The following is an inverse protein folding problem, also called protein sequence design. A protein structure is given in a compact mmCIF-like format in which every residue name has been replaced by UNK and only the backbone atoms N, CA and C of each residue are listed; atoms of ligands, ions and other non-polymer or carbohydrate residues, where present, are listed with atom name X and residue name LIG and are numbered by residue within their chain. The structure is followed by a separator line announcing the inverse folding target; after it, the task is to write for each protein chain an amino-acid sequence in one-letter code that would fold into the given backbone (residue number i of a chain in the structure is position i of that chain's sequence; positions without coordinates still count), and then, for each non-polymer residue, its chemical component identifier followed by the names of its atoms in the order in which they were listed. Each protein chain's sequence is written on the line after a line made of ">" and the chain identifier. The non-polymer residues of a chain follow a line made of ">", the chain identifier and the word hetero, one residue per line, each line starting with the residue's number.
data_IF_023160162083
#
_entry.id   IF_023160162083
#
_cell.length_a   1.000
_cell.length_b   1.000
_cell.length_c   1.000
_cell.angle_alpha   90.00
_cell.angle_beta   90.00
_cell.angle_gamma   90.00
#
_symmetry.space_group_name_H-M   'P 1'
#
loop_
_entity.id
_entity.type
_entity.pdbx_description
1 polymer ?
#
# COMPACT_ATOMS: atom_id res chain seq x y z
N UNK A 1 14.15 -13.50 -7.11
CA UNK A 1 14.62 -12.15 -6.90
C UNK A 1 16.05 -12.03 -6.79
N UNK A 2 16.61 -11.15 -6.81
CA UNK A 2 18.19 -10.69 -7.01
C UNK A 2 18.37 -9.74 -5.84
N UNK A 3 19.72 -9.98 -5.16
CA UNK A 3 20.21 -9.93 -4.12
C UNK A 3 21.83 -9.49 -4.12
N UNK A 4 22.04 -8.44 -3.24
CA UNK A 4 23.66 -8.24 -2.81
C UNK A 4 24.30 -9.16 -1.96
N UNK A 5 23.70 -9.61 -1.71
CA UNK A 5 24.49 -11.11 -0.63
C UNK A 5 23.57 -12.12 -0.39
N UNK A 6 23.88 -13.33 0.51
CA UNK A 6 23.25 -13.97 0.87
C UNK A 6 21.94 -13.68 1.72
N UNK A 7 20.82 -14.04 1.55
CA UNK A 7 20.34 -14.01 3.13
C UNK A 7 20.58 -14.66 4.58
N UNK A 8 20.39 -14.25 5.85
CA UNK A 8 20.83 -14.81 6.99
C UNK A 8 19.53 -15.05 7.47
N UNK A 9 19.16 -15.77 8.30
CA UNK A 9 18.18 -16.44 9.09
C UNK A 9 19.12 -15.86 10.80
N UNK A 10 18.68 -15.41 11.42
CA UNK A 10 19.10 -15.44 12.45
C UNK A 10 17.93 -16.08 13.42
N UNK A 11 18.56 -16.75 14.71
CA UNK A 11 17.59 -17.00 15.46
C UNK A 11 16.52 -16.03 16.13
N UNK A 12 15.03 -16.91 16.11
CA UNK A 12 14.12 -16.36 16.81
C UNK A 12 14.49 -15.77 18.15
N UNK A 13 13.93 -14.71 18.39
CA UNK A 13 12.95 -13.69 17.46
C UNK A 13 13.29 -13.16 16.26
N UNK A 14 14.86 -12.97 15.91
CA UNK A 14 15.31 -11.92 14.78
C UNK A 14 14.90 -12.15 13.57
N UNK A 15 14.37 -10.88 13.50
CA UNK A 15 13.69 -10.88 11.43
C UNK A 15 14.95 -11.40 10.44
N UNK A 16 14.39 -12.22 9.57
CA UNK A 16 15.65 -12.57 8.62
C UNK A 16 15.78 -11.17 7.81
N UNK A 17 17.63 -11.31 7.47
CA UNK A 17 18.25 -10.14 6.51
C UNK A 17 18.39 -10.58 5.22
N UNK A 18 17.06 -10.38 4.22
CA UNK A 18 16.98 -10.71 2.54
C UNK A 18 18.41 -10.22 1.84
N UNK A 19 18.61 -8.96 2.33
CA UNK A 19 19.37 -8.39 1.32
C UNK A 19 19.07 -7.72 0.11
N UNK A 20 18.11 -7.56 -0.66
CA UNK A 20 17.49 -7.42 -1.91
C UNK A 20 18.29 -6.38 -2.50
N UNK A 21 18.43 -6.19 -3.58
CA UNK A 21 18.81 -5.50 -4.34
C UNK A 21 18.74 -5.97 -6.07
N UNK A 22 18.25 -5.16 -6.48
CA UNK A 22 18.37 -4.81 -8.10
C UNK A 22 19.43 -3.60 -8.77
N UNK A 23 20.48 -3.63 -7.79
CA UNK A 23 21.11 -2.34 -8.61
C UNK A 23 22.57 -2.71 -8.23
N UNK A 24 23.21 -3.60 -9.24
CA UNK A 24 24.76 -3.97 -9.50
C UNK A 24 25.89 -3.21 -10.44
N UNK A 25 26.85 -3.58 -10.33
CA UNK A 25 28.24 -2.65 -11.21
C UNK A 25 28.36 -4.20 -11.96
N UNK A 26 29.64 -3.79 -13.04
CA UNK A 26 30.17 -5.34 -13.57
C UNK A 26 31.15 -5.90 -13.10
N UNK A 27 31.41 -6.74 -13.28
CA UNK A 27 32.02 -7.66 -12.16
C UNK A 27 31.45 -8.32 -10.51
N UNK A 28 30.46 -7.78 -10.65
CA UNK A 28 29.56 -7.81 -8.58
C UNK A 28 29.06 -9.21 -8.94
N UNK A 29 28.71 -9.78 -8.03
CA UNK A 29 28.26 -10.98 -7.55
C UNK A 29 26.77 -10.97 -6.91
N UNK A 30 25.89 -11.23 -8.18
CA UNK A 30 24.11 -11.28 -7.48
C UNK A 30 23.99 -12.72 -7.24
N UNK A 31 23.48 -12.44 -6.05
CA UNK A 31 22.87 -13.65 -5.58
C UNK A 31 21.40 -13.84 -5.83
N UNK A 32 20.84 -14.67 -6.16
CA UNK A 32 19.25 -15.11 -6.78
C UNK A 32 18.58 -16.17 -6.09
N UNK A 33 17.19 -15.94 -5.69
CA UNK A 33 16.41 -16.49 -4.91
C UNK A 33 15.25 -17.24 -6.13
N UNK A 34 14.80 -18.16 -5.96
CA UNK A 34 13.02 -18.53 -6.37
C UNK A 34 12.08 -19.18 -4.94
N UNK A 35 11.21 -19.15 -4.74
CA UNK A 35 10.70 -19.31 -4.03
C UNK A 35 9.50 -20.40 -4.32
N UNK A 36 9.50 -21.76 -4.46
CA UNK A 36 8.38 -22.82 -4.72
C UNK A 36 7.13 -22.87 -3.74
N UNK A 37 5.86 -22.89 -3.86
CA UNK A 37 5.16 -23.92 -3.12
C UNK A 37 4.75 -25.15 -3.93
N UNK A 38 4.61 -26.38 -3.11
CA UNK A 38 4.13 -27.73 -3.61
C UNK A 38 5.11 -28.43 -4.59
N UNK A 39 6.44 -28.02 -4.51
CA UNK A 39 7.47 -28.65 -5.55
C UNK A 39 7.29 -30.22 -5.91
N UNK A 40 6.93 -30.97 -6.42
CA UNK A 40 7.29 -32.27 -6.34
C UNK A 40 8.07 -33.28 -7.25
N UNK A 41 8.19 -34.43 -6.79
CA UNK A 41 9.39 -34.77 -7.42
C UNK A 41 9.57 -34.70 -8.68
N UNK A 42 10.88 -34.83 -9.37
CA UNK A 42 11.15 -34.56 -10.93
C UNK A 42 10.69 -33.74 -11.39
N UNK A 43 9.84 -32.60 -10.88
CA UNK A 43 10.01 -31.49 -11.74
C UNK A 43 10.62 -30.53 -11.52
N UNK A 44 10.72 -29.64 -13.08
CA UNK A 44 11.97 -29.52 -13.21
C UNK A 44 11.62 -27.42 -13.55
N UNK A 45 12.55 -26.53 -12.70
CA UNK A 45 12.16 -25.46 -13.32
C UNK A 45 14.13 -24.95 -14.16
N UNK A 46 13.26 -23.93 -14.94
CA UNK A 46 14.46 -23.78 -15.93
C UNK A 46 14.77 -22.30 -15.20
N UNK A 47 16.22 -21.78 -14.85
CA UNK A 47 16.20 -20.29 -14.48
C UNK A 47 17.42 -19.63 -16.04
N UNK A 48 17.01 -18.71 -16.39
CA UNK A 48 17.98 -17.99 -17.15
C UNK A 48 18.30 -16.62 -17.09
N UNK A 49 19.32 -16.13 -16.69
CA UNK A 49 19.32 -14.72 -16.98
C UNK A 49 20.01 -14.09 -18.42
N UNK A 50 19.33 -13.31 -19.07
CA UNK A 50 19.43 -12.36 -20.24
C UNK A 50 20.16 -10.94 -19.57
N UNK A 51 21.17 -10.78 -20.99
CA UNK A 51 21.56 -9.59 -20.70
C UNK A 51 20.75 -8.42 -21.73
N UNK A 52 20.80 -6.95 -21.17
CA UNK A 52 20.13 -6.32 -22.14
C UNK A 52 19.86 -6.11 -23.55
N UNK A 53 20.84 -7.01 -24.42
CA UNK A 53 20.66 -7.24 -25.80
C UNK A 53 19.33 -8.63 -26.33
N UNK A 54 19.25 -9.12 -24.88
CA UNK A 54 18.38 -10.70 -24.68
C UNK A 54 19.04 -11.62 -25.02
N UNK A 55 20.56 -11.32 -25.25
CA UNK A 55 21.17 -12.65 -25.34
C UNK A 55 21.08 -13.61 -24.08
N UNK A 56 21.58 -15.01 -23.87
CA UNK A 56 21.13 -15.50 -22.29
C UNK A 56 22.90 -15.54 -22.18
N UNK A 57 22.78 -15.06 -21.05
CA UNK A 57 24.32 -14.97 -20.05
C UNK A 57 24.27 -16.02 -18.80
N UNK A 58 23.17 -16.86 -18.90
CA UNK A 58 23.81 -18.01 -17.95
C UNK A 58 22.28 -18.84 -17.73
N UNK A 59 22.21 -20.39 -17.52
CA UNK A 59 21.41 -21.31 -17.55
C UNK A 59 21.36 -22.02 -16.31
N UNK A 60 20.20 -22.55 -15.77
CA UNK A 60 20.58 -23.55 -14.79
C UNK A 60 19.23 -24.22 -14.60
N UNK A 61 19.28 -25.18 -14.02
CA UNK A 61 18.28 -26.48 -13.96
C UNK A 61 17.53 -26.40 -12.65
N UNK A 62 16.72 -26.64 -12.15
CA UNK A 62 16.29 -26.98 -10.69
C UNK A 62 15.67 -28.00 -10.81
N UNK A 63 15.98 -29.52 -10.10
CA UNK A 63 15.19 -30.51 -10.20
C UNK A 63 14.97 -30.97 -8.74
N UNK A 64 13.67 -31.29 -8.44
CA UNK A 64 12.99 -31.81 -7.47
C UNK A 64 13.79 -33.13 -7.19
N UNK A 65 14.02 -33.42 -5.41
CA UNK A 65 14.58 -34.64 -5.54
C UNK A 65 14.24 -35.33 -4.54
N UNK A 66 13.15 -34.86 -4.02
CA UNK A 66 11.97 -35.12 -2.96
C UNK A 66 10.75 -35.87 -3.49
N UNK A 67 9.75 -36.46 -2.60
CA UNK A 67 8.70 -36.70 -3.15
C UNK A 67 7.79 -35.16 -2.99
N UNK A 68 7.97 -34.98 -2.16
CA UNK A 68 7.45 -32.94 -1.89
C UNK A 68 7.63 -32.29 -1.11
N UNK A 69 8.04 -31.00 -1.09
CA UNK A 69 8.35 -29.99 -0.79
C UNK A 69 7.05 -28.86 -1.04
N UNK A 70 6.63 -28.76 0.46
CA UNK A 70 5.31 -28.15 0.63
C UNK A 70 5.44 -26.36 0.32
N UNK A 71 7.04 -26.53 0.49
CA UNK A 71 7.81 -24.79 0.61
C UNK A 71 8.83 -24.93 -0.09
N UNK A 72 9.88 -24.37 -0.93
CA UNK A 72 11.26 -24.47 -0.91
C UNK A 72 11.85 -22.77 -1.46
N UNK A 73 12.71 -22.93 -1.20
CA UNK A 73 13.74 -21.39 -1.64
C UNK A 73 15.02 -22.12 -2.31
N UNK A 74 14.88 -21.57 -3.12
CA UNK A 74 16.41 -22.34 -3.83
C UNK A 74 17.18 -20.87 -3.81
N UNK A 75 18.59 -21.16 -3.99
CA UNK A 75 19.60 -20.10 -3.77
C UNK A 75 20.34 -20.46 -4.53
N UNK A 76 21.20 -18.81 -5.56
CA UNK A 76 22.17 -19.51 -6.30
C UNK A 76 23.33 -17.91 -6.58
N UNK A 77 24.30 -17.82 -7.33
CA UNK A 77 25.16 -17.15 -7.09
C UNK A 77 25.40 -16.68 -8.87
N UNK A 78 25.72 -15.54 -9.36
CA UNK A 78 25.95 -15.24 -10.84
C UNK A 78 27.26 -14.39 -10.66
N UNK A 79 28.28 -14.73 -10.91
CA UNK A 79 29.26 -13.11 -11.37
C UNK A 79 29.37 -12.89 -12.50
N UNK A 80 28.87 -11.21 -12.87
CA UNK A 80 28.33 -10.35 -13.34
C UNK A 80 30.00 -10.29 -14.05
N UNK A 81 30.02 -10.25 -15.85
CA UNK A 81 31.73 -10.10 -16.93
C UNK A 81 32.17 -8.94 -15.95
N UNK A 82 33.26 -8.89 -16.14
CA UNK A 82 34.04 -7.89 -15.62
C UNK A 82 33.77 -6.49 -16.69
N UNK A 83 33.43 -6.76 -17.77
CA UNK A 83 32.95 -6.07 -18.91
C UNK A 83 31.19 -6.16 -19.19
N UNK A 84 30.33 -6.26 -18.41
CA UNK A 84 29.19 -6.57 -18.17
C UNK A 84 28.42 -5.63 -18.59
N UNK A 85 27.70 -5.94 -20.09
CA UNK A 85 26.72 -5.01 -20.36
C UNK A 85 26.09 -4.06 -19.60
N UNK A 86 26.37 -2.37 -19.13
CA UNK A 86 25.17 -1.80 -19.10
C UNK A 86 24.04 -1.47 -19.65
N UNK A 87 22.88 -1.42 -18.22
CA UNK A 87 21.94 -1.96 -19.13
C UNK A 87 20.58 -2.59 -17.63
N UNK A 88 19.55 -2.88 -18.27
CA UNK A 88 18.48 -4.03 -17.51
C UNK A 88 18.75 -5.51 -17.84
N UNK A 89 19.17 -5.99 -16.98
CA UNK A 89 19.11 -7.46 -17.35
C UNK A 89 18.12 -8.20 -16.60
N UNK A 90 17.66 -9.33 -17.29
CA UNK A 90 16.16 -10.38 -16.88
C UNK A 90 16.82 -11.11 -16.23
N UNK A 91 16.31 -11.76 -14.96
CA UNK A 91 16.34 -12.71 -14.47
C UNK A 91 15.26 -13.56 -14.65
N UNK A 92 14.68 -14.80 -15.12
CA UNK A 92 13.65 -15.49 -15.62
C UNK A 92 13.68 -17.02 -15.00
N UNK A 93 12.84 -17.33 -14.82
CA UNK A 93 12.43 -18.91 -14.27
C UNK A 93 11.15 -19.50 -14.96
N UNK A 94 11.47 -20.92 -15.68
CA UNK A 94 9.81 -21.16 -15.93
C UNK A 94 10.04 -22.51 -15.70
N UNK A 95 8.41 -22.59 -14.98
CA UNK A 95 7.81 -24.14 -14.07
C UNK A 95 6.72 -24.24 -14.60
N UNK A 96 7.11 -25.70 -15.18
CA UNK A 96 5.96 -25.91 -16.54
C UNK A 96 4.91 -24.87 -17.17
N UNK A 97 4.09 -24.29 -17.26
CA UNK A 97 3.34 -23.18 -18.25
C UNK A 97 4.15 -22.11 -17.73
N UNK A 98 4.14 -22.03 -16.13
CA UNK A 98 4.48 -20.71 -16.06
C UNK A 98 6.07 -20.02 -15.90
N UNK A 99 6.06 -18.98 -16.71
CA UNK A 99 7.05 -18.27 -16.54
C UNK A 99 6.74 -16.90 -15.82
N UNK A 100 7.81 -16.59 -14.82
CA UNK A 100 8.33 -15.80 -13.54
C UNK A 100 9.49 -14.60 -14.55
N UNK A 101 9.69 -13.26 -14.73
CA UNK A 101 10.64 -12.72 -15.10
C UNK A 101 11.10 -11.60 -13.97
N UNK A 102 12.38 -10.95 -13.52
CA UNK A 102 12.54 -10.23 -12.73
C UNK A 102 13.64 -9.47 -13.10
N UNK A 103 13.54 -7.78 -13.68
CA UNK A 103 14.00 -7.19 -14.18
C UNK A 103 15.58 -6.56 -12.74
N UNK A 104 16.74 -6.45 -12.98
CA UNK A 104 17.83 -6.03 -12.61
C UNK A 104 18.87 -5.17 -13.24
N UNK A 105 19.42 -4.24 -12.75
CA UNK A 105 20.18 -2.95 -13.25
C UNK A 105 21.69 -3.21 -13.36
N UNK A 106 22.78 -3.06 -14.29
CA UNK A 106 23.98 -3.28 -14.03
C UNK A 106 24.23 -1.90 -15.05
N UNK A 107 25.57 -1.23 -13.74
CA UNK A 107 26.46 -0.03 -14.45
C UNK A 107 25.10 1.10 -15.11
N UNK A 108 23.95 1.33 -14.47
CA UNK A 108 23.16 2.17 -14.66
C UNK A 108 22.07 2.68 -14.07
N UNK A 109 22.14 3.59 -13.73
CA UNK A 109 20.99 4.59 -12.40
C UNK A 109 19.89 4.02 -13.13
N UNK A 110 19.18 3.68 -11.82
CA UNK A 110 17.31 3.34 -11.68
C UNK A 110 16.68 4.73 -12.47
N UNK A 111 16.51 4.74 -13.05
CA UNK A 111 15.49 5.86 -13.97
C UNK A 111 14.48 6.17 -12.69
N UNK A 112 14.62 7.35 -12.87
CA UNK A 112 14.10 7.93 -11.87
C UNK A 112 12.45 7.90 -11.91
N UNK A 113 11.76 7.02 -10.91
CA UNK A 113 10.28 6.71 -10.82
C UNK A 113 9.11 7.77 -11.80
N UNK A 114 8.18 7.60 -12.74
CA UNK A 114 7.39 8.13 -13.61
C UNK A 114 6.80 9.03 -12.70
N UNK A 115 7.10 10.83 -12.57
CA UNK A 115 6.49 11.59 -12.03
C UNK A 115 5.15 11.82 -12.54
N UNK A 116 4.02 11.39 -11.50
CA UNK A 116 2.93 11.58 -11.45
C UNK A 116 2.43 12.89 -11.70
N UNK A 117 1.73 13.74 -13.14
CA UNK A 117 1.73 15.15 -12.83
C UNK A 117 0.55 15.75 -12.02
N UNK A 118 0.19 16.78 -11.36
CA UNK A 118 -0.40 17.05 -10.29
C UNK A 118 -2.61 16.87 -11.01
N UNK A 119 -2.24 16.83 -12.26
CA UNK A 119 -3.65 16.99 -12.49
C UNK A 119 -4.48 15.74 -12.10
N UNK A 120 -3.52 14.80 -11.67
CA UNK A 120 -3.98 13.27 -11.48
C UNK A 120 -4.67 13.42 -10.24
N UNK A 121 -4.11 14.59 -9.25
CA UNK A 121 -5.00 14.79 -7.92
C UNK A 121 -6.48 14.67 -8.52
N UNK A 122 -7.33 14.75 -9.58
CA UNK A 122 -8.38 14.76 -9.84
C UNK A 122 -9.60 13.73 -8.79
N UNK A 123 -8.69 12.51 -9.00
CA UNK A 123 -9.19 11.46 -8.32
C UNK A 123 -8.62 10.97 -6.81
N UNK A 124 -8.14 12.17 -6.28
CA UNK A 124 -7.93 11.94 -4.75
C UNK A 124 -9.08 12.29 -3.79
N UNK A 125 -9.21 11.51 -2.56
CA UNK A 125 -10.16 12.14 -2.03
C UNK A 125 -11.21 10.63 -1.91
N UNK A 126 -12.09 10.64 -1.04
CA UNK A 126 -13.38 9.62 -0.58
C UNK A 126 -14.76 9.64 -1.14
N UNK A 127 -14.70 8.46 -1.79
CA UNK A 127 -15.40 7.44 -2.79
C UNK A 127 -16.63 6.27 -2.27
N UNK A 128 -17.79 6.20 -2.58
CA UNK A 128 -18.37 5.58 -1.90
C UNK A 128 -19.44 4.74 -3.26
N UNK A 129 -20.43 3.71 -3.16
CA UNK A 129 -21.28 3.85 -3.59
C UNK A 129 -22.56 3.83 -2.84
N UNK A 130 -23.82 4.66 -3.17
CA UNK A 130 -24.97 5.01 -2.36
C UNK A 130 -25.81 4.26 -2.08
N UNK A 131 -25.19 2.65 -3.07
CA UNK A 131 -26.11 1.75 -2.61
C UNK A 131 -25.71 1.10 -1.89
N UNK A 132 -24.84 1.04 -1.58
CA UNK A 132 -23.73 0.45 -0.53
C UNK A 132 -22.85 1.09 0.57
N UNK A 133 -23.89 2.10 1.44
CA UNK A 133 -23.26 2.92 2.16
C UNK A 133 -23.38 2.37 3.62
N UNK A 134 -21.69 2.86 4.34
CA UNK A 134 -20.98 2.61 4.97
C UNK A 134 -19.51 1.71 4.95
N UNK A 135 -19.35 1.75 3.94
CA UNK A 135 -18.28 1.15 3.31
C UNK A 135 -17.52 2.70 2.01
N UNK A 136 -16.48 2.46 1.73
CA UNK A 136 -15.68 3.31 0.40
C UNK A 136 -14.03 2.99 0.29
N UNK A 137 -13.93 3.70 -0.92
CA UNK A 137 -12.27 3.83 -1.12
C UNK A 137 -11.80 5.30 -0.87
N UNK A 138 -10.57 5.32 -0.26
CA UNK A 138 -10.01 6.73 -0.11
C UNK A 138 -8.73 5.91 -0.79
N UNK A 139 -8.05 7.36 -1.66
CA UNK A 139 -7.53 7.35 -3.01
C UNK A 139 -6.63 8.42 -2.69
N UNK A 140 -5.06 8.03 -2.62
CA UNK A 140 -3.66 9.05 -2.27
C UNK A 140 -3.08 8.69 -3.63
N UNK A 141 -2.86 9.84 -4.45
CA UNK A 141 -2.09 9.57 -5.70
C UNK A 141 -1.23 11.00 -4.87
N UNK A 142 0.12 10.77 -5.23
CA UNK A 142 1.38 11.26 -4.74
C UNK A 142 2.18 11.59 -6.19
N UNK A 143 2.93 12.12 -5.82
CA UNK A 143 3.90 12.11 -7.52
C UNK A 143 4.52 11.05 -7.94
N UNK A 144 4.64 10.12 -6.96
CA UNK A 144 5.54 9.18 -7.14
C UNK A 144 4.73 7.25 -7.54
N UNK A 145 3.56 7.67 -7.26
CA UNK A 145 2.45 6.40 -7.59
C UNK A 145 0.96 7.14 -6.66
N UNK A 146 0.07 5.87 -6.80
CA UNK A 146 -1.06 6.32 -6.60
C UNK A 146 -1.53 4.52 -5.15
N UNK A 147 -1.66 5.10 -4.03
CA UNK A 147 -2.66 3.66 -3.50
C UNK A 147 -4.03 3.91 -2.78
N UNK A 148 -4.65 3.29 -3.21
CA UNK A 148 -6.37 3.31 -2.79
C UNK A 148 -6.27 1.88 -1.34
N UNK A 149 -7.29 3.26 -0.60
CA UNK A 149 -7.41 2.53 0.81
C UNK A 149 -9.03 1.73 0.14
N UNK A 150 -9.67 0.36 1.03
CA UNK A 150 -10.80 0.36 1.20
C UNK A 150 -11.09 0.34 2.69
N UNK A 151 -12.07 0.56 2.82
CA UNK A 151 -12.83 0.59 4.45
C UNK A 151 -14.20 -0.06 4.41
N UNK A 152 -14.44 -0.94 5.35
CA UNK A 152 -15.80 -1.57 5.59
C UNK A 152 -15.84 -2.19 6.37
N UNK A 153 -16.50 -3.73 5.97
CA UNK A 153 -16.67 -5.18 6.58
C UNK A 153 -16.20 -5.99 5.93
N UNK A 154 -15.62 -6.99 6.84
CA UNK A 154 -15.32 -8.74 6.16
C UNK A 154 -16.52 -9.69 6.04
N UNK A 155 -16.77 -10.64 5.63
CA UNK A 155 -17.69 -11.57 5.65
C UNK A 155 -18.64 -12.07 6.62
N UNK A 156 -17.75 -11.31 8.03
CA UNK A 156 -18.16 -12.29 9.34
C UNK A 156 -18.94 -10.76 9.89
N UNK A 157 -18.56 -9.65 9.35
CA UNK A 157 -18.72 -8.45 9.64
C UNK A 157 -18.21 -7.85 10.80
N UNK A 158 -16.80 -8.31 10.80
CA UNK A 158 -15.75 -7.43 11.37
C UNK A 158 -15.14 -6.77 10.98
N UNK A 159 -14.58 -5.15 11.14
CA UNK A 159 -13.95 -4.52 10.63
C UNK A 159 -13.07 -4.57 9.57
N UNK A 160 -12.48 -4.06 8.18
CA UNK A 160 -12.02 -4.49 7.46
C UNK A 160 -11.32 -3.64 6.52
N UNK A 161 -10.15 -3.37 6.76
CA UNK A 161 -9.77 -2.25 5.86
C UNK A 161 -8.26 -2.92 4.73
N UNK A 162 -8.58 -2.37 3.54
CA UNK A 162 -7.30 -2.85 2.39
C UNK A 162 -6.43 -1.90 2.09
N UNK A 163 -5.66 -2.05 1.91
CA UNK A 163 -4.65 -1.46 1.34
C UNK A 163 -4.28 -1.87 -0.16
N UNK A 164 -3.96 -1.45 -1.41
CA UNK A 164 -3.90 -1.66 -2.69
C UNK A 164 -2.16 -1.40 -3.01
N UNK A 165 -1.73 -2.29 -3.55
CA UNK A 165 -0.15 -2.14 -4.06
C UNK A 165 -0.19 -0.36 -4.73
N UNK A 166 0.85 -0.18 -4.95
CA UNK A 166 1.38 1.09 -5.38
C UNK A 166 0.92 0.75 -7.20
N UNK A 167 0.43 1.66 -7.69
CA UNK A 167 -0.39 2.09 -9.29
C UNK A 167 0.77 3.57 -9.52
N UNK A 168 2.40 3.06 -10.11
CA UNK A 168 3.03 4.24 -10.62
C UNK A 168 2.83 4.77 -11.88
N UNK A 169 1.79 4.50 -12.17
CA UNK A 169 1.14 5.57 -13.22
C UNK A 169 0.06 6.38 -13.20
N UNK A 170 -0.50 7.23 -13.53
CA UNK A 170 -1.36 8.33 -13.71
C UNK A 170 -2.86 7.28 -13.98
N UNK A 171 -4.13 7.43 -13.16
CA UNK A 171 -5.47 7.43 -13.48
C UNK A 171 -5.69 7.75 -15.37
N UNK A 172 -6.25 7.12 -15.70
CA UNK A 172 -6.69 7.96 -17.08
C UNK A 172 -8.13 7.15 -17.14
N UNK A 173 -9.28 8.26 -17.70
CA UNK A 173 -10.63 8.39 -17.34
C UNK A 173 -10.76 7.26 -18.93
N UNK A 174 -11.91 5.72 -18.53
CA UNK A 174 -12.56 5.39 -19.02
C UNK A 174 -11.46 3.92 -18.86
N UNK A 175 -10.19 4.27 -18.33
CA UNK A 175 -9.08 3.22 -18.37
C UNK A 175 -9.05 2.59 -17.08
N UNK A 176 -9.67 1.03 -17.07
CA UNK A 176 -9.66 0.32 -16.01
C UNK A 176 -8.13 -0.50 -15.84
N UNK A 177 -8.09 -0.25 -14.29
CA UNK A 177 -6.66 -0.52 -13.43
C UNK A 177 -6.92 -1.80 -12.90
N UNK A 178 -6.16 -2.70 -12.58
CA UNK A 178 -6.16 -3.88 -11.50
C UNK A 178 -5.14 -3.72 -10.96
N UNK A 179 -5.38 -3.72 -9.44
CA UNK A 179 -3.95 -3.96 -8.16
C UNK A 179 -4.68 -4.69 -7.10
N UNK A 180 -2.87 -5.22 -7.05
CA UNK A 180 -3.51 -6.41 -5.22
C UNK A 180 -3.59 -5.71 -4.41
N UNK A 181 -4.90 -6.18 -3.52
CA UNK A 181 -5.27 -5.86 -2.18
C UNK A 181 -4.57 -6.82 -0.88
N UNK A 182 -4.46 -6.12 -0.12
CA UNK A 182 -3.47 -6.78 1.22
C UNK A 182 -4.17 -6.04 2.42
N UNK A 183 -4.07 -7.19 2.93
CA UNK A 183 -4.49 -7.11 4.80
C UNK A 183 -3.84 -6.74 5.59
N UNK A 184 -4.16 -6.31 6.87
CA UNK A 184 -2.90 -6.43 8.03
C UNK A 184 -3.29 -7.48 8.45
N UNK A 185 -2.57 -8.42 8.99
CA UNK A 185 -3.05 -8.99 10.14
C UNK A 185 -1.78 -9.08 11.27
N UNK A 186 -2.54 -9.37 12.54
CA UNK A 186 -1.39 -9.46 13.50
C UNK A 186 -1.03 -8.21 14.25
N UNK A 187 -0.44 -8.01 15.65
CA UNK A 187 -0.20 -7.12 16.14
C UNK A 187 -1.26 -6.38 17.33
N UNK A 188 -1.38 -5.64 17.88
CA UNK A 188 -2.25 -5.03 19.03
C UNK A 188 -1.66 -3.33 19.28
N UNK A 189 -3.04 -3.12 19.81
CA UNK A 189 -2.87 -1.32 20.10
C UNK A 189 -1.70 -1.28 20.97
N UNK A 190 -1.22 -1.90 21.49
CA UNK A 190 0.33 -1.67 22.18
C UNK A 190 1.45 -2.05 21.78
N UNK A 191 1.32 -2.63 20.66
CA UNK A 191 2.48 -3.35 19.58
C UNK A 191 1.86 -3.82 18.24
N UNK A 192 1.97 -2.89 17.36
CA UNK A 192 1.41 -2.72 16.13
C UNK A 192 2.56 -3.96 15.16
N UNK A 193 1.95 -4.09 14.29
CA UNK A 193 2.67 -5.77 13.52
C UNK A 193 3.32 -4.79 12.40
N UNK A 194 4.80 -4.33 12.20
CA UNK A 194 4.88 -3.83 11.34
C UNK A 194 4.37 -4.26 9.65
N UNK A 195 4.00 -3.46 8.74
CA UNK A 195 3.52 -3.68 7.59
C UNK A 195 4.50 -5.02 6.73
N UNK A 196 5.76 -4.35 6.64
CA UNK A 196 6.99 -5.90 6.18
C UNK A 196 6.33 -7.24 7.07
N UNK A 197 5.65 -7.18 7.78
CA UNK A 197 5.42 -8.43 8.81
C UNK A 197 4.14 -9.19 8.52
N UNK A 198 3.28 -7.69 8.56
CA UNK A 198 1.86 -8.04 8.78
C UNK A 198 0.69 -8.05 7.51
N UNK A 199 1.38 -7.48 6.91
CA UNK A 199 0.35 -7.82 5.10
C UNK A 199 0.61 -8.92 4.56
N UNK A 200 -0.79 -9.91 4.39
CA UNK A 200 -1.23 -10.59 3.75
C UNK A 200 -1.86 -10.67 2.30
N UNK A 201 -1.98 -11.45 1.60
CA UNK A 201 -2.58 -11.00 0.16
C UNK A 201 -3.93 -11.33 0.36
N UNK A 202 -4.95 -10.43 0.09
CA UNK A 202 -6.72 -10.40 0.21
C UNK A 202 -7.09 -10.93 -0.92
N UNK A 203 -7.03 -9.87 -2.24
CA UNK A 203 -7.62 -10.56 -3.59
C UNK A 203 -7.34 -9.07 -4.01
N UNK A 204 -7.86 -8.71 -5.23
CA UNK A 204 -7.71 -7.81 -6.19
C UNK A 204 -8.76 -6.51 -6.58
N UNK A 205 -8.48 -5.36 -6.18
CA UNK A 205 -9.44 -4.52 -6.98
C UNK A 205 -9.06 -4.09 -8.47
N UNK A 206 -10.21 -4.03 -9.15
CA UNK A 206 -10.22 -3.67 -10.36
C UNK A 206 -10.96 -2.10 -10.15
N UNK A 207 -10.33 -1.03 -10.56
CA UNK A 207 -11.32 0.17 -10.47
C UNK A 207 -11.23 0.48 -12.47
N UNK A 208 -12.02 1.50 -12.48
CA UNK A 208 -12.51 2.49 -14.04
C UNK A 208 -13.27 4.00 -13.27
N UNK A 209 -12.21 4.87 -13.41
CA UNK A 209 -13.44 6.08 -13.15
C UNK A 209 -13.62 6.50 -14.67
N UNK A 210 -15.26 6.65 -14.98
CA UNK A 210 -15.67 7.32 -16.43
C UNK A 210 -15.77 8.70 -16.14
N UNK A 211 -15.98 9.57 -15.21
CA UNK A 211 -15.33 11.13 -14.86
C UNK A 211 -14.83 11.29 -13.83
N UNK A 212 -14.96 12.65 -13.09
CA UNK A 212 -14.86 13.54 -12.11
C UNK A 212 -15.21 12.77 -11.19
N UNK A 213 -15.93 12.12 -11.00
CA UNK A 213 -17.92 11.93 -9.81
C UNK A 213 -18.26 10.76 -10.16
N UNK A 214 -17.38 9.82 -10.87
CA UNK A 214 -18.52 8.35 -11.22
C UNK A 214 -17.32 7.70 -11.45
N UNK A 215 -17.28 6.32 -11.16
CA UNK A 215 -16.82 5.59 -11.64
C UNK A 215 -17.07 4.00 -11.33
N UNK A 216 -16.29 3.01 -11.34
CA UNK A 216 -16.76 0.83 -10.90
C UNK A 216 -15.73 0.80 -10.69
N UNK A 217 -15.98 0.22 -9.41
CA UNK A 217 -14.71 -0.78 -8.88
C UNK A 217 -15.38 -2.20 -8.20
N UNK A 218 -14.48 -3.00 -8.56
CA UNK A 218 -15.04 -4.56 -8.14
C UNK A 218 -13.49 -4.53 -7.56
N UNK A 219 -14.30 -5.74 -6.04
CA UNK A 219 -13.66 -6.14 -5.12
C UNK A 219 -13.36 -7.73 -5.71
N UNK A 220 -12.42 -8.51 -5.30
CA UNK A 220 -12.97 -9.74 -5.46
C UNK A 220 -11.67 -10.52 -4.25
N UNK A 221 -11.74 -11.14 -3.55
CA UNK A 221 -11.04 -11.47 -2.58
C UNK A 221 -11.69 -12.37 -1.49
N UNK A 222 -11.01 -12.49 -0.50
CA UNK A 222 -11.41 -13.88 0.52
C UNK A 222 -12.96 -13.56 1.13
N UNK A 223 -13.41 -12.21 1.14
CA UNK A 223 -14.57 -12.59 1.42
C UNK A 223 -15.67 -12.25 0.74
N UNK A 224 -15.67 -12.14 -0.78
CA UNK A 224 -16.41 -12.67 -2.28
C UNK A 224 -16.31 -11.61 -2.95
N UNK A 225 -16.72 -11.23 -4.20
CA UNK A 225 -17.01 -10.60 -4.90
C UNK A 225 -18.32 -9.46 -5.00
N UNK A 226 -17.97 -8.28 -5.27
CA UNK A 226 -18.48 -7.00 -4.87
C UNK A 226 -18.05 -6.08 -5.99
N UNK A 227 -19.01 -5.78 -6.59
CA UNK A 227 -19.54 -4.86 -7.75
C UNK A 227 -19.97 -3.20 -7.30
N UNK A 228 -19.19 -2.20 -7.33
CA UNK A 228 -19.45 -0.70 -6.45
C UNK A 228 -19.92 0.36 -7.89
N UNK A 229 -20.74 0.67 -7.93
CA UNK A 229 -20.79 2.04 -8.85
C UNK A 229 -20.76 3.21 -7.84
N UNK A 230 -19.14 3.64 -7.92
CA UNK A 230 -18.43 4.38 -6.67
C UNK A 230 -18.58 6.07 -7.65
N UNK A 231 -18.96 6.78 -6.39
CA UNK A 231 -19.35 8.01 -6.78
C UNK A 231 -18.76 9.03 -5.79
N UNK A 232 -17.57 10.22 -5.97
CA UNK A 232 -17.03 10.78 -4.81
C UNK A 232 -17.91 11.23 -4.19
N UNK A 233 -17.44 11.48 -2.95
CA UNK A 233 -18.11 12.22 -1.79
C UNK A 233 -18.08 13.39 -1.82
N UNK A 234 -16.11 13.37 -1.31
CA UNK A 234 -15.70 14.50 -1.27
C UNK A 234 -14.15 14.25 -1.83
N UNK A 235 -13.29 15.34 -2.56
CA UNK A 235 -12.62 15.22 -2.86
C UNK A 235 -11.15 16.45 -2.54
N UNK A 236 -9.80 16.11 -3.17
CA UNK A 236 -9.14 17.16 -2.64
C UNK A 236 -9.04 18.51 -3.29
N UNK A 237 -8.69 19.59 -3.00
CA UNK A 237 -8.90 21.00 -3.93
C UNK A 237 -7.76 21.00 -4.95
N UNK A 238 -7.65 21.61 -5.75
CA UNK A 238 -6.65 21.90 -6.71
C UNK A 238 -6.25 20.81 -8.05
N UNK A 239 -7.16 20.40 -8.12
CA UNK A 239 -7.53 19.60 -9.65
C UNK A 239 -8.60 20.01 -10.26
N UNK A 240 -8.90 19.98 -11.28
CA UNK A 240 -9.94 19.98 -13.06
C UNK A 240 -11.05 19.35 -12.04
N UNK A 241 -11.42 18.26 -11.42
CA UNK A 241 -12.19 17.82 -10.36
C UNK A 241 -12.80 18.47 -9.74
N UNK A 242 -11.85 18.92 -9.10
CA UNK A 242 -12.36 19.67 -7.65
C UNK A 242 -11.60 20.79 -7.77
N UNK A 243 -12.79 21.68 -7.85
CA UNK A 243 -11.93 23.13 -8.23
C UNK A 243 -12.05 23.75 -6.96
N UNK A 244 -10.52 24.80 -7.00
CA UNK A 244 -10.09 25.81 -5.54
C UNK A 244 -11.43 26.58 -4.93
N UNK A 245 -11.35 26.94 -4.09
CA UNK A 245 -10.44 27.79 -3.22
C UNK A 245 -9.51 26.66 -3.02
N UNK A 246 -7.81 27.18 -3.11
CA UNK A 246 -7.23 26.78 -2.07
C UNK A 246 -7.31 26.70 -0.68
N UNK A 247 -8.02 26.22 0.15
CA UNK A 247 -7.65 25.71 1.22
C UNK A 247 -6.43 26.07 1.68
N UNK A 248 -5.14 26.62 2.29
CA UNK A 248 -3.77 27.32 3.11
C UNK A 248 -3.39 25.24 3.82
N UNK A 249 -4.87 24.52 3.88
CA UNK A 249 -4.69 23.16 4.81
C UNK A 249 -4.40 22.27 3.92
N UNK A 250 -5.03 22.60 2.26
CA UNK A 250 -4.81 21.73 1.26
C UNK A 250 -3.89 20.85 0.99
N UNK A 251 -2.04 21.25 1.33
CA UNK A 251 -0.84 20.54 1.51
C UNK A 251 -1.30 19.40 2.72
N UNK A 252 -1.82 19.69 3.05
CA UNK A 252 -1.83 18.62 4.65
C UNK A 252 -2.58 17.18 4.54
N UNK A 253 -3.59 17.13 3.16
CA UNK A 253 -3.61 16.09 2.80
C UNK A 253 -2.93 15.07 2.56
N UNK A 254 -2.93 14.11 2.73
CA UNK A 254 -1.65 12.61 2.64
C UNK A 254 -1.81 11.87 3.70
N UNK A 255 -0.82 10.64 3.94
CA UNK A 255 -0.75 10.09 4.37
C UNK A 255 0.71 10.11 5.51
N UNK A 256 0.02 9.95 6.78
CA UNK A 256 0.93 9.97 7.71
C UNK A 256 0.99 8.98 8.63
N UNK A 257 2.20 8.71 9.17
CA UNK A 257 2.77 7.75 10.45
C UNK A 257 3.92 8.25 11.61
N UNK A 258 3.90 7.21 12.57
CA UNK A 258 5.03 6.99 13.51
C UNK A 258 6.16 6.38 12.97
N UNK A 259 7.14 6.03 12.50
CA UNK A 259 8.08 5.28 12.55
C UNK A 259 8.23 4.41 13.26
N UNK A 260 8.07 4.73 14.81
CA UNK A 260 8.57 4.13 15.89
C UNK A 260 7.24 2.85 16.55
N UNK A 261 5.76 3.15 15.18
CA UNK A 261 5.04 2.77 15.42
C UNK A 261 4.16 2.00 13.86
N UNK A 262 5.80 1.42 13.59
CA UNK A 262 5.03 0.58 11.83
C UNK A 262 4.17 -0.63 12.64
N UNK A 263 3.03 -0.10 11.24
CA UNK A 263 1.93 -1.15 11.07
C UNK A 263 0.56 -0.36 11.26
N UNK A 264 0.53 0.92 11.58
CA UNK A 264 -0.75 1.47 12.00
C UNK A 264 -0.16 3.23 11.24
N UNK A 265 -1.24 4.18 11.58
CA UNK A 265 -1.09 4.96 10.79
C UNK A 265 -2.47 6.04 10.87
N UNK A 266 -2.82 7.19 9.79
CA UNK A 266 -3.43 7.60 9.44
C UNK A 266 -3.49 8.71 8.10
N UNK A 267 -4.67 8.86 7.61
CA UNK A 267 -4.49 9.83 6.33
C UNK A 267 -5.61 10.76 6.32
N UNK A 268 -5.34 12.29 6.05
CA UNK A 268 -6.12 12.88 6.06
C UNK A 268 -6.57 13.64 5.00
N UNK A 269 -7.89 13.95 4.85
CA UNK A 269 -8.44 14.04 3.49
C UNK A 269 -8.85 15.46 4.05
N UNK A 270 -8.15 16.50 3.47
CA UNK A 270 -8.60 17.90 3.57
C UNK A 270 -9.72 18.63 2.20
N UNK A 271 -10.64 19.05 2.91
CA UNK A 271 -11.82 19.46 1.61
C UNK A 271 -12.55 20.70 2.04
N UNK A 272 -13.05 21.13 0.74
CA UNK A 272 -13.70 22.30 0.61
C UNK A 272 -14.78 22.38 1.84
N UNK A 273 -15.64 21.32 2.48
CA UNK A 273 -16.51 20.69 3.23
C UNK A 273 -15.90 20.49 5.04
N UNK A 274 -14.32 20.85 5.22
CA UNK A 274 -13.53 20.51 6.62
C UNK A 274 -12.62 19.10 6.07
N UNK A 275 -11.80 19.14 7.26
CA UNK A 275 -10.98 17.50 7.46
C UNK A 275 -11.37 16.25 7.85
N UNK A 276 -11.26 15.85 7.01
CA UNK A 276 -11.38 14.46 7.87
C UNK A 276 -10.47 13.14 8.05
N UNK A 277 -9.95 12.73 8.87
CA UNK A 277 -9.06 11.54 9.27
C UNK A 277 -9.48 10.30 9.61
N UNK A 278 -8.69 9.41 8.62
CA UNK A 278 -8.99 7.97 8.79
C UNK A 278 -7.91 7.27 9.41
N UNK A 279 -7.80 6.49 10.68
CA UNK A 279 -7.01 6.01 11.45
C UNK A 279 -7.50 4.51 10.97
N UNK A 280 -6.18 3.88 10.97
CA UNK A 280 -6.01 2.04 11.15
C UNK A 280 -4.97 1.50 12.17
N UNK A 281 -5.18 0.48 12.41
CA UNK A 281 -4.79 0.09 13.49
C UNK A 281 -5.52 -1.22 14.37
N UNK A 282 -5.12 -1.81 15.36
CA UNK A 282 -5.42 -2.29 15.86
C UNK A 282 -6.10 -2.52 17.31
N UNK A 283 -7.26 -2.73 18.40
CA UNK A 283 -7.72 -3.22 19.49
C UNK A 283 -6.55 -4.05 20.37
N UNK A 284 -7.27 -3.95 21.59
CA UNK A 284 -6.49 -4.70 22.78
C UNK A 284 -6.22 -5.98 22.68
N UNK A 285 -7.38 -6.40 21.50
CA UNK A 285 -7.70 -7.91 21.61
C UNK A 285 -7.03 -8.30 20.59
N UNK A 286 -5.95 -7.38 19.45
CA UNK A 286 -5.53 -7.97 18.12
C UNK A 286 -6.78 -8.01 17.16
N UNK A 287 -7.82 -7.17 17.42
CA UNK A 287 -8.47 -7.24 16.66
C UNK A 287 -8.38 -5.85 15.38
N UNK A 288 -8.79 -5.86 14.56
CA UNK A 288 -8.64 -4.89 13.25
C UNK A 288 -9.63 -3.46 13.52
N UNK A 289 -9.74 -2.82 13.42
CA UNK A 289 -9.65 -1.25 13.01
C UNK A 289 -9.55 -0.62 12.49
N UNK A 290 -10.61 0.05 12.22
CA UNK A 290 -10.74 1.46 10.97
C UNK A 290 -11.26 2.55 11.70
N UNK A 291 -10.94 3.56 12.19
CA UNK A 291 -11.54 4.77 12.94
C UNK A 291 -11.84 6.00 11.99
N UNK A 292 -12.75 7.06 11.99
CA UNK A 292 -12.95 8.20 11.56
C UNK A 292 -13.42 9.54 11.77
N UNK A 293 -13.05 10.41 11.40
CA UNK A 293 -13.67 11.69 12.36
C UNK A 293 -14.82 12.14 11.41
N UNK A 294 -15.97 12.68 12.05
CA UNK A 294 -16.50 13.75 11.56
C UNK A 294 -15.70 14.68 11.07
N UNK A 295 -16.47 15.31 9.68
CA UNK A 295 -15.56 16.47 9.34
C UNK A 295 -15.42 17.90 10.78
N UNK A 296 -13.78 18.05 10.56
CA UNK A 296 -13.69 19.25 11.60
C UNK A 296 -12.99 20.37 10.68
N UNK A 297 -12.75 21.13 11.27
CA UNK A 297 -12.13 22.38 10.80
C UNK A 297 -10.68 22.84 11.63
N UNK A 298 -9.59 22.26 11.27
CA UNK A 298 -8.15 22.58 11.80
C UNK A 298 -7.80 23.91 10.92
N UNK A 299 -7.27 24.92 11.71
CA UNK A 299 -6.12 25.83 11.29
C UNK A 299 -5.01 25.26 11.76
N UNK A 300 -4.11 25.11 10.24
CA UNK A 300 -2.38 24.08 10.84
C UNK A 300 -1.53 25.36 10.27
N UNK A 301 -2.13 26.88 10.60
CA UNK A 301 -1.02 27.94 10.73
C UNK A 301 -1.27 28.26 12.02
N UNK A 302 -2.34 27.69 13.22
CA UNK A 302 -2.22 27.88 14.88
C UNK A 302 -1.29 26.78 15.57
N UNK A 303 -0.75 27.14 15.92
CA UNK A 303 0.10 26.68 17.07
C UNK A 303 -1.19 25.45 18.05
N UNK A 304 -2.39 25.77 17.76
CA UNK A 304 -3.18 24.98 18.63
C UNK A 304 -3.77 23.32 18.39
N UNK A 305 -3.81 22.63 19.04
CA UNK A 305 -4.28 21.65 19.23
C UNK A 305 -5.93 21.61 18.76
N UNK A 306 -6.24 20.83 17.93
CA UNK A 306 -7.44 20.48 17.50
C UNK A 306 -7.98 19.04 17.86
N UNK A 307 -8.90 19.10 18.43
CA UNK A 307 -9.78 17.58 19.15
C UNK A 307 -10.86 17.88 17.95
N UNK A 308 -11.08 16.20 17.30
CA UNK A 308 -12.14 15.85 17.03
C UNK A 308 -12.73 14.46 17.63
N UNK A 309 -13.99 14.02 17.77
CA UNK A 309 -14.46 13.19 17.91
C UNK A 309 -14.53 12.27 16.93
N UNK A 310 -13.78 10.94 17.20
CA UNK A 310 -13.67 9.43 16.38
C UNK A 310 -14.76 8.41 16.21
N UNK A 311 -15.64 8.37 15.51
CA UNK A 311 -16.31 7.34 15.41
C UNK A 311 -16.03 5.99 14.96
N UNK A 312 -16.56 5.05 15.24
CA UNK A 312 -16.28 3.69 14.54
C UNK A 312 -17.38 2.97 13.85
N UNK A 313 -17.54 1.97 12.92
CA UNK A 313 -18.27 1.02 12.08
C UNK A 313 -18.71 -0.11 13.56
N UNK A 314 -19.51 0.04 13.82
CA UNK A 314 -20.51 -1.24 15.16
C UNK A 314 -20.87 -2.54 14.34
N UNK A 315 -21.35 -2.50 12.61
CA UNK A 315 -22.34 -3.45 12.61
C UNK A 315 -22.22 -3.43 10.98
N UNK A 316 -22.53 -4.64 10.11
CA UNK A 316 -22.79 -4.11 8.35
C UNK A 316 -21.88 -5.57 8.34
N UNK A 317 -21.58 -5.94 6.93
CA UNK A 317 -20.88 -7.51 6.53
C UNK A 317 -20.49 -6.84 5.07
N UNK A 318 -19.71 -7.91 4.54
CA UNK A 318 -19.01 -7.32 3.13
C UNK A 318 -20.08 -7.07 1.91
N UNK A 319 -21.05 -7.96 2.14
CA UNK A 319 -22.55 -7.76 0.62
C UNK A 319 -23.72 -7.30 1.58
N UNK A 320 -23.18 -6.09 2.36
CA UNK A 320 -24.69 -5.46 3.28
C UNK A 320 -23.77 -4.43 4.17
N UNK A 321 -23.27 -3.69 3.94
CA UNK A 321 -22.75 -2.27 4.85
C UNK A 321 -23.72 -1.80 5.30
N UNK A 322 -23.55 -0.79 6.48
CA UNK A 322 -24.44 -0.11 6.91
C UNK A 322 -23.57 0.99 7.59
N UNK A 323 -24.29 2.48 6.87
CA UNK A 323 -23.90 3.61 7.70
C UNK A 323 -24.29 4.17 8.70
N UNK A 324 -25.58 3.62 9.05
CA UNK A 324 -26.13 4.30 10.36
C UNK A 324 -25.75 3.21 11.70
N UNK A 325 -24.51 2.74 11.41
CA UNK A 325 -23.85 1.58 11.93
C UNK A 325 -21.99 2.32 12.84
N UNK A 326 -22.45 4.15 12.92
CA UNK A 326 -20.92 4.43 13.13
C UNK A 326 -21.62 5.11 14.44
N UNK A 327 -20.80 4.66 15.71
CA UNK A 327 -20.70 4.85 16.85
C UNK A 327 -19.69 5.87 17.35
N UNK A 328 -19.74 6.89 18.63
CA UNK A 328 -18.76 7.67 19.06
C UNK A 328 -18.04 6.34 19.69
N UNK A 329 -16.40 6.27 19.42
CA UNK A 329 -15.33 5.12 20.08
C UNK A 329 -14.61 6.14 20.55
N UNK A 330 -14.20 7.24 20.57
CA UNK A 330 -13.07 8.11 21.32
C UNK A 330 -12.78 9.75 20.72
N UNK A 331 -11.54 10.15 20.76
CA UNK A 331 -11.07 11.63 20.17
C UNK A 331 -9.62 11.25 19.83
N UNK A 332 -9.28 12.45 18.64
CA UNK A 332 -7.85 12.38 18.86
C UNK A 332 -8.36 13.58 19.02
N UNK A 333 -7.10 14.23 19.68
CA UNK A 333 -6.36 15.62 19.02
C UNK A 333 -5.04 15.55 18.30
N UNK A 334 -5.42 16.58 17.29
CA UNK A 334 -3.92 16.87 16.17
C UNK A 334 -3.03 18.36 16.70
N UNK A 335 -1.65 18.80 16.26
CA UNK A 335 -1.14 19.53 17.20
C UNK A 335 -0.27 19.81 15.32
N UNK A 336 -0.04 20.63 14.21
CA UNK A 336 0.45 21.17 13.44
C UNK A 336 1.79 21.66 13.68
N UNK A 337 2.77 20.85 13.31
CA UNK A 337 4.34 21.33 13.79
C UNK A 337 5.08 22.35 12.84
N UNK A 338 5.05 20.97 11.86
CA UNK A 338 5.65 21.72 10.18
C UNK A 338 4.45 20.97 9.19
N UNK A 339 4.48 21.37 8.07
CA UNK A 339 4.14 20.50 7.12
C UNK A 339 4.17 18.97 7.22
N UNK A 340 5.76 18.38 7.13
CA UNK A 340 6.25 17.35 6.91
C UNK A 340 5.75 16.57 8.27
N UNK A 341 5.34 17.13 9.67
CA UNK A 341 5.43 16.61 11.33
C UNK A 341 3.89 17.18 11.93
N UNK A 342 3.26 16.08 12.38
CA UNK A 342 2.53 16.20 13.05
C UNK A 342 2.69 15.84 14.64
N UNK A 343 2.13 16.22 15.38
CA UNK A 343 1.78 15.57 16.69
C UNK A 343 0.49 15.22 17.19
N UNK A 344 -0.08 13.96 16.78
CA UNK A 344 -1.09 13.02 16.87
C UNK A 344 -1.42 12.38 18.40
N UNK A 345 -2.30 12.31 19.44
CA UNK A 345 -2.54 11.99 20.36
C UNK A 345 -3.84 11.18 20.04
N UNK A 346 -4.17 10.22 20.23
CA UNK A 346 -5.39 9.04 20.04
C UNK A 346 -5.74 9.02 21.52
N UNK A 347 -7.17 8.68 22.05
CA UNK A 347 -8.02 8.53 23.11
C UNK A 347 -8.84 7.92 23.03
N UNK A 348 -8.80 6.12 23.20
CA UNK A 348 -9.73 5.85 22.91
C UNK A 348 -10.10 4.27 24.39
N UNK A 349 -11.16 3.96 24.48
CA UNK A 349 -11.48 3.09 25.48
C UNK A 349 -10.23 1.68 26.01
N UNK A 350 -9.57 1.58 24.79
CA UNK A 350 -8.39 0.74 24.35
C UNK A 350 -7.21 1.40 24.79
N UNK A 351 -7.27 2.53 25.32
CA UNK A 351 -5.83 3.57 25.61
C UNK A 351 -5.59 5.04 24.97
N UNK A 352 -4.60 5.42 25.15
CA UNK A 352 -4.27 6.36 25.05
C UNK A 352 -2.96 5.89 23.73
N UNK A 353 -2.82 7.05 22.81
CA UNK A 353 -1.35 6.68 21.96
C UNK A 353 -1.19 7.91 21.62
N UNK A 354 0.30 8.31 21.49
CA UNK A 354 0.97 9.27 21.17
C UNK A 354 1.67 8.92 19.93
N UNK A 355 1.58 9.78 18.76
CA UNK A 355 2.20 9.75 18.07
C UNK A 355 3.45 10.80 17.26
N UNK A 356 4.08 10.89 17.13
CA UNK A 356 5.04 11.64 16.30
C UNK A 356 5.06 11.79 14.73
N UNK A 357 4.22 12.00 14.67
CA UNK A 357 4.04 11.47 12.78
C UNK A 357 4.92 12.13 11.87
N UNK A 358 5.07 11.73 11.19
CA UNK A 358 6.09 12.34 9.83
C UNK A 358 4.80 12.10 8.51
N UNK A 359 5.20 12.70 7.80
CA UNK A 359 4.54 12.58 6.34
C UNK A 359 4.67 11.62 5.77
N UNK A 360 4.46 10.23 5.30
CA UNK A 360 4.67 9.55 4.34
C UNK A 360 4.18 9.56 3.17
N UNK A 361 3.31 10.13 2.31
CA UNK A 361 2.97 10.58 1.33
C UNK A 361 2.13 12.12 1.12
N UNK A 362 2.49 13.29 0.49
CA UNK A 362 1.53 14.08 0.56
C UNK A 362 0.85 13.76 -1.21
N UNK A 363 -0.33 14.55 -1.46
CA UNK A 363 -0.95 14.89 -2.40
C UNK A 363 -0.19 15.25 -3.75
N UNK A 364 0.08 15.09 -4.56
CA UNK A 364 0.87 15.62 -6.36
C UNK A 364 -0.42 16.44 -6.43
N UNK A 365 0.47 17.61 -6.64
CA UNK A 365 0.15 19.32 -7.02
C UNK A 365 -0.12 20.00 -6.19
N UNK A 366 0.01 19.70 -4.80
CA UNK A 366 -0.25 19.93 -3.19
C UNK A 366 1.11 20.36 -2.32
N UNK A 367 2.05 21.25 -2.61
CA UNK A 367 3.29 20.72 -2.27
C UNK A 367 3.15 21.53 -1.22
N UNK A 368 3.79 21.19 0.11
CA UNK A 368 4.05 22.06 1.24
C UNK A 368 4.79 23.36 1.08
N UNK A 369 4.27 24.54 1.33
CA UNK A 369 5.13 25.71 1.20
C UNK A 369 6.25 25.97 2.03
#
# INVERSE_FOLDING_TARGET
>A
APHSRWWRYPSCPQTEVINYSDDFKAGDRVYLSVDFRDLLLNQVADLEIFRPDGSSAYTRQIVADVPHYSDALYGYSFRLPGDAMSGVWTYQVRFGEQQLSHEFRVGVEPEPPPVIAAANNAFNGLWYDPSLDGEGLNIVTSSVGTVVYYYGSDARGQRLWLTSGLLDRAFEAGVSVSLPLYESSGGTFAQPMAAAQGLASWGTLVLEFLDCNNGEALLQGADGDKRALVTKLVGVPGSNCVAAPSDAAAPWSGLWYDPTLDGEGFNLVVTPAGTVLYYYGFDREGQRQWLLTAPFEMDFAATQAVNAPLLRAARGSFQAPQSDALEAWGSVELEALSCERLDFQLTTPDGNKLMQAQRLAGVTGLDCP
#
